data_IF_389371201044
#
_entry.id   IF_389371201044
#
_cell.length_a   1.000
_cell.length_b   1.000
_cell.length_c   1.000
_cell.angle_alpha   90.00
_cell.angle_beta   90.00
_cell.angle_gamma   90.00
#
_symmetry.space_group_name_H-M   'P 1'
#
loop_
_entity.id
_entity.type
_entity.pdbx_description
1 polymer ?
#
# COMPACT_ATOMS: atom_id res chain seq x y z
N UNK A 1 9.34 7.20 -12.82
CA UNK A 1 10.53 7.31 -13.44
C UNK A 1 9.84 7.68 -15.18
N UNK A 2 10.34 9.07 -15.45
CA UNK A 2 10.06 9.47 -16.85
C UNK A 2 10.43 8.66 -17.53
N UNK A 3 9.90 8.40 -18.90
CA UNK A 3 10.11 7.56 -19.96
C UNK A 3 10.09 8.71 -21.47
N UNK A 4 9.75 9.82 -21.42
CA UNK A 4 9.86 10.83 -22.12
C UNK A 4 10.23 12.36 -21.74
N UNK A 5 10.86 13.15 -22.23
CA UNK A 5 11.31 14.44 -21.99
C UNK A 5 10.34 15.16 -21.80
N UNK A 6 9.80 15.97 -20.57
CA UNK A 6 9.01 16.80 -20.70
C UNK A 6 7.65 16.33 -20.43
N UNK A 7 7.91 15.29 -19.34
CA UNK A 7 6.39 14.38 -18.85
C UNK A 7 6.40 15.53 -17.57
N UNK A 8 4.84 15.77 -17.74
CA UNK A 8 4.45 16.53 -16.49
C UNK A 8 3.83 15.59 -15.12
N UNK A 9 4.23 15.38 -14.25
CA UNK A 9 3.49 14.52 -13.02
C UNK A 9 2.55 15.14 -12.32
N UNK A 10 2.00 15.09 -11.86
CA UNK A 10 1.17 15.46 -11.03
C UNK A 10 0.30 14.13 -9.90
N UNK A 11 0.55 14.83 -8.64
CA UNK A 11 0.80 13.62 -7.55
C UNK A 11 -0.26 14.65 -6.41
N UNK A 12 -1.27 13.27 -6.21
CA UNK A 12 -2.03 13.64 -4.79
C UNK A 12 -1.65 12.39 -3.90
N UNK A 13 -1.04 12.68 -2.65
CA UNK A 13 -0.67 12.20 -1.89
C UNK A 13 -1.78 11.41 -0.65
N UNK A 14 -2.21 10.66 -0.54
CA UNK A 14 -2.74 9.35 0.67
C UNK A 14 -2.01 10.21 1.91
N UNK A 15 -0.96 10.36 2.20
CA UNK A 15 -0.33 10.46 3.16
C UNK A 15 0.61 11.73 3.08
N UNK A 16 1.30 12.96 4.11
CA UNK A 16 1.89 13.55 3.93
C UNK A 16 3.73 13.25 3.34
N UNK A 17 3.60 14.32 2.13
CA UNK A 17 5.46 13.75 1.79
C UNK A 17 6.08 14.31 2.05
N UNK A 18 7.66 14.30 2.70
CA UNK A 18 8.42 15.16 3.14
C UNK A 18 9.10 16.40 2.03
N UNK A 19 9.25 17.55 2.17
CA UNK A 19 9.87 18.55 1.49
C UNK A 19 11.19 17.88 0.99
N UNK A 20 11.70 18.22 -0.32
CA UNK A 20 13.00 17.54 -0.46
C UNK A 20 13.30 18.21 -2.04
N UNK A 21 14.35 19.44 -1.60
CA UNK A 21 14.81 20.23 -3.41
C UNK A 21 13.35 20.89 -3.56
N UNK A 22 13.32 20.46 -4.95
CA UNK A 22 12.37 21.23 -5.71
C UNK A 22 10.83 20.54 -5.35
N UNK A 23 10.83 19.46 -4.06
CA UNK A 23 9.70 18.98 -3.79
C UNK A 23 9.26 20.01 -2.42
N UNK A 24 7.69 20.03 -2.35
CA UNK A 24 7.55 21.34 -1.75
C UNK A 24 6.74 20.09 -0.51
N UNK A 25 6.94 19.87 1.08
CA UNK A 25 6.37 19.56 1.82
C UNK A 25 4.78 19.57 1.35
N UNK A 26 4.13 18.18 1.51
CA UNK A 26 2.53 18.61 1.01
C UNK A 26 1.97 17.72 1.65
N UNK A 27 1.19 18.00 1.82
CA UNK A 27 -0.04 17.34 2.87
C UNK A 27 -1.13 16.60 2.14
N UNK A 28 -1.69 16.17 2.60
CA UNK A 28 -2.91 14.51 2.56
C UNK A 28 -3.86 15.14 1.87
N UNK A 29 -3.95 14.57 -0.01
CA UNK A 29 -4.89 15.38 -0.55
C UNK A 29 -4.52 16.54 -1.44
N UNK A 30 -3.17 17.19 -0.99
CA UNK A 30 -2.67 18.00 -1.40
C UNK A 30 -2.43 17.79 -2.86
N UNK A 31 -1.30 18.44 -4.09
CA UNK A 31 -0.67 18.43 -5.42
C UNK A 31 0.47 18.85 -5.47
N UNK A 32 1.47 17.77 -5.76
CA UNK A 32 2.68 17.59 -6.24
C UNK A 32 2.52 17.79 -7.85
N UNK A 33 3.13 18.95 -8.29
CA UNK A 33 3.56 19.10 -10.14
C UNK A 33 4.76 19.24 -10.16
N UNK A 34 5.41 18.01 -11.12
CA UNK A 34 6.38 18.21 -11.45
C UNK A 34 6.70 18.17 -13.21
N UNK A 35 7.40 18.32 -13.96
CA UNK A 35 8.40 18.09 -14.97
C UNK A 35 9.76 17.34 -15.05
N UNK A 36 9.39 16.06 -15.50
CA UNK A 36 10.97 15.34 -15.37
C UNK A 36 10.97 14.92 -16.62
N UNK A 37 12.51 14.55 -17.26
CA UNK A 37 12.63 14.45 -18.48
C UNK A 37 12.68 13.05 -18.39
N UNK A 38 13.69 12.38 -19.64
CA UNK A 38 13.44 10.90 -19.66
C UNK A 38 14.64 10.66 -18.83
N UNK A 39 14.44 9.30 -18.15
CA UNK A 39 14.94 8.68 -16.94
C UNK A 39 15.44 9.19 -15.56
N UNK A 40 14.87 10.35 -15.72
CA UNK A 40 14.42 11.59 -14.25
C UNK A 40 13.87 10.62 -13.78
N UNK A 41 14.41 10.37 -12.35
CA UNK A 41 13.73 10.09 -10.85
C UNK A 41 13.19 10.85 -9.92
N UNK A 42 11.99 11.11 -10.21
CA UNK A 42 11.21 11.77 -8.88
C UNK A 42 11.23 10.60 -7.95
N UNK A 43 11.75 11.13 -6.68
CA UNK A 43 11.48 10.67 -5.65
C UNK A 43 10.79 10.79 -4.37
N UNK A 44 9.66 10.66 -4.14
CA UNK A 44 8.73 10.93 -2.86
C UNK A 44 8.90 10.00 -1.62
N UNK A 45 8.56 10.92 -0.59
CA UNK A 45 8.91 9.87 0.70
C UNK A 45 7.87 11.05 1.37
N UNK A 46 7.12 9.79 2.36
CA UNK A 46 6.22 9.90 3.51
C UNK A 46 6.79 10.63 4.71
N UNK A 47 6.50 11.64 4.61
CA UNK A 47 6.68 11.99 5.97
C UNK A 47 6.57 12.30 7.41
N UNK A 48 7.54 11.18 7.94
CA UNK A 48 7.08 9.94 9.46
C UNK A 48 7.98 11.33 10.27
N UNK A 49 8.26 12.21 10.58
CA UNK A 49 8.36 13.42 11.23
C UNK A 49 7.78 13.81 12.85
N UNK A 50 6.17 12.91 12.69
CA UNK A 50 5.38 12.98 13.39
C UNK A 50 5.12 11.35 13.95
N UNK A 51 5.69 10.59 13.97
CA UNK A 51 5.76 8.94 14.14
C UNK A 51 5.04 8.94 15.27
N UNK A 52 5.22 10.27 16.59
CA UNK A 52 4.48 9.31 17.56
C UNK A 52 3.29 10.04 17.86
N UNK A 53 2.75 10.39 16.81
CA UNK A 53 1.14 10.14 16.70
C UNK A 53 0.43 9.42 16.56
N UNK A 54 1.45 8.53 15.75
CA UNK A 54 1.24 7.26 15.19
C UNK A 54 1.36 5.78 15.48
N UNK A 55 2.28 5.75 16.62
CA UNK A 55 2.53 4.61 17.54
C UNK A 55 1.87 4.11 18.22
N UNK A 56 0.71 5.55 18.74
CA UNK A 56 -0.19 4.98 19.97
C UNK A 56 -1.96 4.67 19.03
N UNK A 57 -2.06 4.67 18.27
CA UNK A 57 -2.96 4.50 17.20
C UNK A 57 -3.64 2.73 17.05
N UNK A 58 -4.57 2.43 17.03
CA UNK A 58 -5.00 0.85 16.57
C UNK A 58 -4.30 0.86 14.69
N UNK A 59 -3.53 -0.18 15.09
CA UNK A 59 -3.16 -0.69 13.60
C UNK A 59 -4.12 -1.19 12.66
N UNK A 60 -5.04 -0.01 12.22
CA UNK A 60 -5.80 -0.19 10.77
C UNK A 60 -5.58 1.03 10.25
N UNK A 61 -6.22 0.33 8.98
CA UNK A 61 -5.95 1.17 7.94
C UNK A 61 -6.79 2.72 8.12
N UNK A 62 -6.62 3.82 7.56
CA UNK A 62 -5.21 4.21 7.01
C UNK A 62 -4.07 4.20 8.02
N UNK A 63 -3.08 3.61 7.29
CA UNK A 63 -1.64 3.12 8.25
C UNK A 63 -1.21 4.23 8.36
N UNK A 64 0.26 5.33 9.75
CA UNK A 64 0.45 5.91 9.07
C UNK A 64 1.59 5.72 8.11
N UNK A 65 2.33 6.91 7.76
CA UNK A 65 3.10 7.09 6.49
C UNK A 65 2.93 6.34 5.28
N UNK A 66 1.81 5.82 5.07
CA UNK A 66 1.47 4.90 3.73
C UNK A 66 0.68 5.59 3.40
N UNK A 67 1.57 5.38 1.65
CA UNK A 67 1.15 6.35 0.72
C UNK A 67 0.25 5.32 -0.30
N UNK A 68 -0.38 4.31 0.28
CA UNK A 68 -1.33 3.69 -0.34
C UNK A 68 -2.65 4.14 -0.49
N UNK A 69 -3.03 4.25 -1.86
CA UNK A 69 -4.48 5.17 -2.19
C UNK A 69 -3.49 6.43 -2.97
N UNK A 70 -2.81 7.01 -2.99
CA UNK A 70 -2.11 7.89 -3.63
C UNK A 70 -2.52 7.75 -5.19
N UNK A 71 -2.39 9.04 -5.60
CA UNK A 71 -2.72 9.09 -7.09
C UNK A 71 -2.03 9.55 -8.02
N UNK A 72 -1.72 9.52 -9.03
CA UNK A 72 -0.75 9.61 -9.88
C UNK A 72 -1.26 9.89 -11.61
N UNK A 73 -1.16 10.67 -12.25
CA UNK A 73 -1.39 11.57 -13.43
C UNK A 73 -0.18 11.87 -13.74
N UNK A 74 -0.08 11.31 -14.77
CA UNK A 74 1.28 12.07 -15.82
C UNK A 74 0.32 12.20 -17.33
N UNK A 75 0.86 13.07 -17.77
CA UNK A 75 0.23 13.84 -19.74
C UNK A 75 1.26 12.97 -20.54
N UNK A 76 2.60 11.95 -20.24
CA UNK A 76 3.05 10.35 -20.73
C UNK A 76 3.07 9.47 -20.09
N UNK A 77 3.50 8.49 -20.52
CA UNK A 77 4.49 7.08 -20.16
C UNK A 77 5.14 7.38 -18.24
N UNK A 78 4.56 6.90 -17.96
CA UNK A 78 5.90 6.83 -16.72
C UNK A 78 5.94 5.60 -16.00
N UNK A 79 7.06 5.44 -15.34
CA UNK A 79 7.27 3.69 -15.01
C UNK A 79 7.27 4.49 -13.37
N UNK A 80 6.16 3.51 -12.10
CA UNK A 80 5.83 3.95 -10.99
C UNK A 80 6.34 2.87 -10.35
N UNK A 81 7.07 2.83 -9.22
CA UNK A 81 7.71 2.10 -7.84
C UNK A 81 6.93 2.33 -6.92
N UNK A 82 6.91 1.54 -6.03
CA UNK A 82 6.27 1.55 -4.38
C UNK A 82 7.35 0.56 -3.88
N UNK A 83 7.59 1.59 -2.64
CA UNK A 83 8.78 0.61 -2.05
C UNK A 83 8.42 1.34 -0.39
N UNK A 84 9.40 0.62 0.43
CA UNK A 84 9.50 0.58 1.99
C UNK A 84 10.75 -0.34 2.30
N UNK A 85 11.92 1.14 2.68
CA UNK A 85 13.31 0.39 3.25
C UNK A 85 13.48 -0.83 4.35
N UNK A 86 12.65 -0.57 5.12
CA UNK A 86 12.94 -1.88 5.76
C UNK A 86 10.54 -1.89 6.61
N UNK A 87 10.37 -3.15 6.24
CA UNK A 87 9.09 -3.40 7.09
C UNK A 87 9.08 -4.92 7.48
N UNK A 88 8.10 -5.31 8.08
CA UNK A 88 7.65 -6.30 8.30
C UNK A 88 6.25 -6.51 8.14
N UNK A 89 5.72 -7.80 7.26
CA UNK A 89 4.67 -8.04 6.87
C UNK A 89 4.28 -9.34 8.18
N UNK A 90 3.40 -8.47 8.74
CA UNK A 90 2.86 -9.70 9.74
C UNK A 90 1.47 -9.78 10.10
N UNK A 91 0.81 -10.89 10.88
CA UNK A 91 -0.72 -10.49 11.19
C UNK A 91 -0.79 -9.25 11.85
N UNK A 92 -1.54 -8.81 11.40
CA UNK A 92 -3.05 -7.64 11.97
C UNK A 92 -2.58 -7.95 13.54
N UNK A 93 -2.61 -7.03 14.80
CA UNK A 93 -3.41 -8.08 15.73
C UNK A 93 -4.59 -8.49 16.34
N UNK A 94 -5.39 -8.41 15.33
CA UNK A 94 -6.43 -9.34 15.92
C UNK A 94 -6.46 -11.04 14.41
N UNK A 95 -5.28 -10.84 13.93
CA UNK A 95 -5.22 -12.02 13.13
C UNK A 95 -4.84 -13.44 14.01
N UNK A 96 -4.84 -14.22 13.56
CA UNK A 96 -4.30 -15.64 13.89
C UNK A 96 -2.95 -15.51 14.63
N UNK A 97 -2.32 -16.14 15.55
CA UNK A 97 -0.77 -15.63 15.59
C UNK A 97 -0.37 -17.29 15.85
N UNK A 98 0.78 -17.72 15.62
CA UNK A 98 1.45 -19.19 15.56
C UNK A 98 1.52 -19.12 17.26
N UNK A 99 1.09 -20.45 17.63
CA UNK A 99 1.39 -20.32 19.13
C UNK A 99 2.93 -20.31 19.69
N UNK A 100 3.61 -20.19 18.91
CA UNK A 100 5.22 -20.22 19.33
C UNK A 100 5.51 -18.42 19.50
N UNK A 101 4.40 -17.77 19.16
CA UNK A 101 5.09 -16.32 18.96
C UNK A 101 4.92 -16.01 19.73
N UNK A 102 5.15 -15.33 21.12
CA UNK A 102 5.57 -14.33 22.44
C UNK A 102 4.73 -12.83 21.73
N UNK A 103 4.20 -12.52 22.80
CA UNK A 103 3.53 -10.89 22.69
C UNK A 103 4.87 -10.09 21.93
N UNK A 104 5.95 -10.46 22.01
CA UNK A 104 7.14 -9.82 21.54
C UNK A 104 8.10 -10.13 20.27
N UNK A 105 7.80 -11.08 19.30
CA UNK A 105 8.31 -11.74 18.33
C UNK A 105 8.12 -10.96 17.14
N UNK A 106 8.65 -9.97 17.22
CA UNK A 106 9.01 -9.18 15.75
C UNK A 106 10.26 -9.85 15.05
N UNK A 107 10.26 -10.40 14.12
CA UNK A 107 11.50 -10.76 13.63
C UNK A 107 11.36 -10.38 12.00
N UNK A 108 12.98 -9.70 11.61
CA UNK A 108 12.89 -9.88 9.98
C UNK A 108 12.33 -8.71 9.18
N UNK A 109 12.63 -7.48 9.68
CA UNK A 109 12.28 -6.88 8.36
C UNK A 109 13.13 -6.95 7.52
N UNK A 110 12.55 -6.44 6.18
CA UNK A 110 12.90 -6.41 4.47
C UNK A 110 12.40 -5.38 4.06
N UNK A 111 13.65 -5.30 3.42
CA UNK A 111 13.25 -4.77 2.08
C UNK A 111 12.03 -4.93 0.97
N UNK A 112 11.28 -3.90 1.04
CA UNK A 112 10.06 -4.27 -0.11
C UNK A 112 9.47 -3.11 -1.20
N UNK A 113 9.96 -3.74 -2.21
CA UNK A 113 9.59 -3.17 -3.40
C UNK A 113 8.42 -3.34 -4.66
N UNK A 114 8.11 -3.12 -5.57
CA UNK A 114 7.23 -3.40 -6.47
C UNK A 114 6.97 -2.44 -7.58
N UNK A 115 6.93 -2.96 -8.74
CA UNK A 115 6.42 -2.25 -9.84
C UNK A 115 4.76 -1.76 -9.85
N UNK A 116 4.14 -0.52 -10.26
CA UNK A 116 3.10 -0.26 -9.76
C UNK A 116 2.54 -0.42 -11.12
N UNK A 117 1.62 -1.08 -11.69
CA UNK A 117 0.94 -1.24 -12.90
C UNK A 117 0.26 -0.12 -13.31
N UNK A 118 -0.22 0.44 -14.16
CA UNK A 118 -1.09 1.49 -14.35
C UNK A 118 -2.62 0.76 -13.84
N UNK A 119 -3.87 1.92 -13.79
CA UNK A 119 -4.62 1.74 -13.49
C UNK A 119 -5.43 0.86 -14.87
N UNK A 120 -5.36 1.38 -16.04
CA UNK A 120 -5.69 0.98 -17.31
C UNK A 120 -5.75 -0.83 -17.65
N UNK A 121 -4.51 -1.18 -16.68
CA UNK A 121 -4.25 -2.30 -17.01
C UNK A 121 -5.24 -3.06 -16.23
N UNK A 122 -5.45 -2.63 -14.95
CA UNK A 122 -6.65 -3.29 -13.92
C UNK A 122 -7.82 -3.94 -14.62
N UNK A 123 -7.50 -5.41 -14.41
CA UNK A 123 -8.54 -5.90 -14.74
C UNK A 123 -10.00 -5.74 -13.96
N UNK A 124 -11.03 -6.24 -14.04
CA UNK A 124 -12.34 -6.39 -13.37
C UNK A 124 -12.70 -7.69 -12.45
N UNK A 125 -11.92 -8.91 -12.78
CA UNK A 125 -12.22 -10.27 -11.90
C UNK A 125 -10.60 -10.89 -11.65
N UNK A 126 -10.24 -10.85 -10.62
CA UNK A 126 -9.20 -10.87 -9.49
C UNK A 126 -9.40 -12.85 -9.32
N UNK A 127 -8.15 -13.68 -9.48
CA UNK A 127 -8.19 -14.76 -8.62
C UNK A 127 -7.00 -14.58 -7.82
N UNK A 128 -7.18 -14.38 -6.45
CA UNK A 128 -6.04 -14.56 -5.34
C UNK A 128 -5.49 -15.93 -4.88
N UNK A 129 -4.42 -15.91 -4.87
CA UNK A 129 -4.42 -17.25 -4.56
C UNK A 129 -3.43 -17.30 -3.20
N UNK A 130 -3.32 -18.23 -2.22
CA UNK A 130 -2.71 -17.77 -0.94
C UNK A 130 -1.02 -18.07 -1.50
N UNK A 131 -0.61 -17.39 0.04
CA UNK A 131 1.13 -17.47 -0.29
C UNK A 131 1.66 -18.95 0.01
N UNK A 132 2.75 -19.20 -0.43
CA UNK A 132 3.62 -20.28 0.56
C UNK A 132 3.64 -20.29 1.68
N UNK A 133 3.07 -21.08 2.35
CA UNK A 133 3.38 -21.22 3.83
C UNK A 133 5.04 -21.19 4.32
N UNK A 134 5.42 -20.35 4.83
CA UNK A 134 6.54 -20.03 5.66
C UNK A 134 7.27 -19.74 6.99
N UNK A 135 5.78 -20.18 7.36
CA UNK A 135 6.31 -20.55 9.17
C UNK A 135 7.01 -22.33 8.98
N UNK A 136 7.43 -22.65 10.29
CA UNK A 136 7.89 -23.56 10.34
C UNK A 136 6.66 -24.83 10.15
N UNK A 137 6.82 -26.18 9.54
CA UNK A 137 6.37 -26.85 9.56
C UNK A 137 6.12 -27.86 11.04
N UNK A 138 6.47 -27.80 11.60
CA UNK A 138 6.62 -28.22 12.97
C UNK A 138 4.86 -27.71 13.42
N UNK A 139 4.77 -26.51 13.20
CA UNK A 139 3.36 -25.98 13.59
C UNK A 139 2.01 -26.32 12.59
N UNK A 140 1.90 -28.26 12.68
CA UNK A 140 1.14 -28.58 11.89
C UNK A 140 -0.39 -27.68 11.50
N UNK A 141 -1.01 -27.41 12.87
CA UNK A 141 -2.39 -26.79 12.67
C UNK A 141 -2.54 -25.26 12.48
N UNK A 142 -1.07 -24.73 12.38
CA UNK A 142 -1.32 -23.09 11.72
C UNK A 142 -1.45 -22.80 10.71
N UNK A 143 -2.31 -21.93 10.24
CA UNK A 143 -1.92 -21.73 8.52
C UNK A 143 -2.03 -20.01 8.76
N UNK A 144 -0.69 -19.97 7.97
CA UNK A 144 -0.15 -18.27 7.67
C UNK A 144 -1.54 -17.32 6.93
N UNK A 145 -2.40 -16.36 7.82
CA UNK A 145 -2.96 -15.39 6.75
C UNK A 145 -2.39 -14.93 6.01
N UNK A 146 -2.93 -14.67 4.67
CA UNK A 146 -2.92 -13.99 3.98
C UNK A 146 -3.49 -12.70 4.34
N UNK A 147 -3.08 -11.39 4.09
CA UNK A 147 -3.50 -9.99 3.69
C UNK A 147 -4.02 -9.66 2.77
N UNK A 148 -5.08 -9.12 2.40
CA UNK A 148 -5.93 -8.62 1.69
C UNK A 148 -5.95 -7.00 1.52
N UNK A 149 -5.78 -6.13 0.93
CA UNK A 149 -6.33 -4.58 0.63
C UNK A 149 -6.57 -4.76 -0.36
N UNK A 150 -7.93 -3.96 -0.44
CA UNK A 150 -8.68 -3.36 -1.69
C UNK A 150 -8.55 -2.40 -1.70
N UNK A 151 -8.39 -1.49 -2.31
CA UNK A 151 -7.82 0.24 -2.38
C UNK A 151 -9.14 0.41 -3.74
N UNK A 152 -9.58 1.57 -3.11
CA UNK A 152 -11.04 2.22 -4.51
C UNK A 152 -10.23 3.07 -5.30
N UNK A 153 -10.37 2.99 -6.83
CA UNK A 153 -9.59 3.53 -7.43
C UNK A 153 -10.57 4.89 -7.84
N UNK A 154 -10.46 5.01 -9.14
CA UNK A 154 -10.82 6.63 -9.57
C UNK A 154 -12.22 6.62 -9.67
N UNK A 155 -13.29 5.79 -9.34
CA UNK A 155 -14.73 5.45 -9.34
C UNK A 155 -15.37 4.78 -8.18
N UNK A 156 -16.06 5.36 -7.34
CA UNK A 156 -17.01 3.93 -7.06
C UNK A 156 -17.80 3.05 -7.77
N UNK A 157 -17.19 1.55 -7.03
CA UNK A 157 -17.02 0.13 -7.25
C UNK A 157 -17.59 -0.60 -6.77
N UNK A 158 -18.65 -1.51 -7.09
CA UNK A 158 -18.91 -2.29 -6.25
C UNK A 158 -18.18 -4.25 -6.64
N UNK A 159 -17.80 -4.27 -5.56
CA UNK A 159 -16.46 -5.54 -5.11
C UNK A 159 -17.50 -6.63 -4.57
N UNK A 160 -17.37 -7.80 -5.37
CA UNK A 160 -17.76 -9.07 -5.11
C UNK A 160 -16.76 -9.75 -4.75
N UNK A 161 -16.75 -10.72 -3.38
CA UNK A 161 -15.62 -11.38 -3.30
C UNK A 161 -16.53 -13.03 -2.85
N UNK A 162 -15.88 -14.05 -2.59
CA UNK A 162 -16.20 -15.83 -2.22
C UNK A 162 -15.60 -15.10 -0.60
N UNK A 163 -15.21 -14.01 0.16
CA UNK A 163 -14.67 -13.81 1.31
C UNK A 163 -16.37 -13.82 2.07
N UNK A 164 -16.38 -14.39 3.26
CA UNK A 164 -17.69 -14.01 4.87
C UNK A 164 -17.94 -13.01 4.49
N UNK A 165 -19.45 -12.63 4.67
CA UNK A 165 -20.27 -11.34 5.11
C UNK A 165 -19.15 -10.28 6.50
N UNK A 166 -18.83 -9.09 6.18
CA UNK A 166 -19.57 -8.47 4.91
C UNK A 166 -18.78 -8.04 4.05
N UNK A 167 -17.86 -9.28 3.78
CA UNK A 167 -16.78 -8.66 2.34
C UNK A 167 -16.94 -9.40 1.19
N UNK A 168 -18.45 -10.49 1.17
CA UNK A 168 -19.03 -10.63 0.39
C UNK A 168 -19.49 -9.90 -0.37
N UNK A 169 -20.13 -8.99 -0.24
CA UNK A 169 -20.52 -7.83 -1.44
C UNK A 169 -20.46 -6.51 -0.37
N UNK A 170 -19.46 -5.70 -0.91
CA UNK A 170 -19.22 -3.91 -0.28
C UNK A 170 -18.99 -3.30 -1.23
N UNK A 171 -19.36 -1.75 -1.24
CA UNK A 171 -18.82 -1.00 -2.23
C UNK A 171 -17.52 -0.34 -1.66
N UNK A 172 -16.63 -0.13 -2.60
CA UNK A 172 -15.24 0.53 -2.50
C UNK A 172 -15.62 2.01 -2.78
N UNK A 173 -15.20 3.33 -2.32
CA UNK A 173 -14.77 4.56 -2.54
C UNK A 173 -13.69 4.98 -3.01
N UNK A 174 -13.16 5.59 -3.97
CA UNK A 174 -11.93 6.08 -4.44
C UNK A 174 -11.57 6.71 -3.02
N UNK A 175 -9.87 5.90 -3.21
CA UNK A 175 -9.32 6.33 -1.74
C UNK A 175 -9.63 5.09 -0.53
N UNK A 176 -10.71 4.94 -0.43
CA UNK A 176 -11.01 4.18 0.84
C UNK A 176 -9.95 2.48 0.64
N UNK A 177 -9.53 2.39 1.73
CA UNK A 177 -8.63 1.02 1.96
C UNK A 177 -9.75 0.12 2.80
N UNK A 178 -10.30 -1.20 2.47
CA UNK A 178 -10.61 -2.18 2.71
C UNK A 178 -9.60 -3.30 3.14
N UNK A 179 -9.24 -3.51 3.95
CA UNK A 179 -8.08 -4.82 4.24
C UNK A 179 -8.76 -6.08 5.45
N UNK A 180 -8.23 -6.71 5.34
CA UNK A 180 -8.84 -8.25 5.63
C UNK A 180 -7.75 -8.95 5.63
N UNK A 181 -8.11 -10.08 6.31
CA UNK A 181 -7.08 -11.63 6.34
C UNK A 181 -7.80 -12.80 5.94
N UNK A 182 -7.34 -13.42 5.07
CA UNK A 182 -7.42 -15.05 5.42
C UNK A 182 -7.64 -15.67 5.98
N UNK A 183 -8.40 -16.80 6.81
CA UNK A 183 -7.92 -17.67 7.44
C UNK A 183 -7.74 -19.40 6.87
#
# INVERSE_FOLDING_TARGET
VGTQPGTTVNVSPSFRIHGNGPIPKTEKNGTISVTIGTFDVLNLESDDSSLGECFNKDMKPPYCADLTGTVINANAPVAVFSGVESTGVGPQPDAPKPPSWGENSGCCHQHLEEQVPPLEAAGKKFVITRSPIRSDQSLSDYVEPDVLRFVGAAAPSQVKTNLPPPLDNFQLLPGQIVETWTT
#
